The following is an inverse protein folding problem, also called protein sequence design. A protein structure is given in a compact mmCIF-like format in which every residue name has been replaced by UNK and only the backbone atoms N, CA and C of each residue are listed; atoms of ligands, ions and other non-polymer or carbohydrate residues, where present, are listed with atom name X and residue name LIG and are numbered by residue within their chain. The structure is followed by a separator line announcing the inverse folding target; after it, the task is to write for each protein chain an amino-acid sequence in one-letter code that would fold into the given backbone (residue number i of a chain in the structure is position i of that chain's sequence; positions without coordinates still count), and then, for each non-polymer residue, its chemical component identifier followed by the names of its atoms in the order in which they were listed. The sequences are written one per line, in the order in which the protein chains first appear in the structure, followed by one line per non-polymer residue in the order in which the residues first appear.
data_IF_590895616347
#
_entry.id   IF_590895616347
#
_cell.length_a   1.000
_cell.length_b   1.000
_cell.length_c   1.000
_cell.angle_alpha   90.00
_cell.angle_beta   90.00
_cell.angle_gamma   90.00
#
_symmetry.space_group_name_H-M   'P 1'
#
loop_
_entity.id
_entity.type
_entity.pdbx_description
1 polymer ?
#
# COMPACT_ATOMS: atom_id res chain seq x y z
N UNK A 1 6.16 18.25 -2.81
CA UNK A 1 6.77 17.99 -4.05
C UNK A 1 7.70 18.77 -3.60
N UNK A 2 9.15 17.72 -4.09
CA UNK A 2 10.84 18.22 -4.00
C UNK A 2 11.06 18.05 -5.01
N UNK A 3 11.01 17.26 -5.73
CA UNK A 3 11.68 16.98 -7.48
C UNK A 3 10.30 16.23 -8.20
N UNK A 4 10.99 15.87 -9.57
CA UNK A 4 10.01 15.13 -10.57
C UNK A 4 8.35 15.16 -10.36
N UNK A 5 7.23 14.91 -11.17
CA UNK A 5 6.33 14.82 -10.98
C UNK A 5 4.97 13.43 -10.32
N UNK A 6 4.30 13.95 -9.46
CA UNK A 6 3.55 12.58 -8.81
C UNK A 6 1.96 12.96 -9.44
N UNK A 7 1.32 12.05 -9.29
CA UNK A 7 0.16 11.95 -9.45
C UNK A 7 -0.67 11.16 -8.13
N UNK A 8 -1.02 12.23 -7.42
CA UNK A 8 -2.23 11.56 -6.19
C UNK A 8 -3.45 11.23 -6.09
N UNK A 9 -3.92 9.69 -5.97
CA UNK A 9 -5.32 9.47 -5.85
C UNK A 9 -5.75 9.87 -4.55
N UNK A 10 -6.55 10.16 -4.12
CA UNK A 10 -7.00 10.34 -2.60
C UNK A 10 -8.58 10.15 -2.55
N UNK A 11 -9.09 9.06 -1.91
CA UNK A 11 -10.70 8.78 -2.39
C UNK A 11 -10.98 8.65 -3.91
N UNK A 12 -11.65 9.56 -4.54
CA UNK A 12 -12.00 9.51 -5.67
C UNK A 12 -11.48 10.68 -6.32
N UNK A 13 -10.46 11.46 -5.68
CA UNK A 13 -10.11 12.63 -6.10
C UNK A 13 -8.27 12.51 -6.72
N UNK A 14 -8.18 13.04 -8.00
CA UNK A 14 -6.71 12.69 -8.29
C UNK A 14 -6.15 14.70 -8.87
N UNK A 15 -4.78 14.07 -7.92
CA UNK A 15 -3.79 15.68 -8.09
C UNK A 15 -2.58 15.18 -8.72
N UNK A 16 -2.47 15.94 -9.77
CA UNK A 16 -0.84 15.94 -10.34
C UNK A 16 -0.12 17.48 -9.17
N UNK A 17 1.13 17.23 -8.91
CA UNK A 17 1.64 17.67 -8.63
C UNK A 17 3.19 17.81 -9.07
N UNK A 18 3.08 19.45 -9.10
CA UNK A 18 5.06 19.76 -9.88
C UNK A 18 5.87 20.06 -8.60
N UNK A 19 7.02 19.85 -8.91
CA UNK A 19 7.95 20.53 -7.79
C UNK A 19 7.66 22.46 -7.64
N UNK A 20 7.76 22.36 -5.77
CA UNK A 20 7.12 23.32 -4.95
C UNK A 20 5.71 23.50 -4.68
N UNK A 21 4.91 22.47 -4.94
CA UNK A 21 3.33 22.14 -4.78
C UNK A 21 3.51 21.56 -3.83
N UNK A 22 1.98 21.40 -2.99
CA UNK A 22 1.79 20.32 -1.59
C UNK A 22 0.13 20.80 -1.68
N UNK A 23 -0.15 19.51 -1.38
CA UNK A 23 -1.92 19.51 -0.58
C UNK A 23 -1.72 18.41 1.19
N UNK A 24 -3.15 18.88 1.64
CA UNK A 24 -3.21 18.38 2.56
C UNK A 24 -4.15 16.79 2.66
N UNK A 25 -3.53 16.10 2.92
CA UNK A 25 -4.30 14.48 2.91
C UNK A 25 -5.22 13.96 4.07
N UNK A 26 -6.46 13.79 4.19
CA UNK A 26 -6.85 13.70 5.06
C UNK A 26 -6.81 11.76 5.54
N UNK A 27 -6.23 11.49 5.88
CA UNK A 27 -5.40 10.30 6.68
C UNK A 27 -6.76 9.34 6.47
N UNK A 28 -8.02 9.34 7.22
CA UNK A 28 -9.00 8.13 7.19
C UNK A 28 -9.27 7.89 5.38
N UNK A 29 -8.86 8.93 4.89
CA UNK A 29 -9.30 8.34 2.87
C UNK A 29 -8.33 7.87 2.43
N UNK A 30 -8.17 6.67 1.61
CA UNK A 30 -7.66 5.67 1.39
C UNK A 30 -6.66 6.94 -0.01
N UNK A 31 -4.56 6.18 -0.01
CA UNK A 31 -4.36 7.20 -0.85
C UNK A 31 -3.34 6.80 -1.30
N UNK A 32 -2.67 6.54 -2.61
CA UNK A 32 -1.73 6.22 -3.25
C UNK A 32 -0.75 7.39 -4.42
N UNK A 33 -0.08 7.63 -4.67
CA UNK A 33 0.96 8.02 -5.18
C UNK A 33 2.09 7.31 -5.84
N UNK A 34 1.44 7.75 -7.74
CA UNK A 34 2.52 7.51 -8.85
C UNK A 34 3.37 8.11 -9.22
N UNK A 35 4.16 8.28 -9.28
CA UNK A 35 5.35 8.91 -10.53
C UNK A 35 5.29 9.00 -11.65
N UNK A 36 5.08 9.79 -12.36
CA UNK A 36 4.68 10.07 -13.64
C UNK A 36 5.72 11.08 -14.16
N UNK A 37 6.31 11.37 -13.62
CA UNK A 37 8.10 11.65 -14.28
C UNK A 37 8.43 10.69 -15.21
N UNK A 38 9.37 10.95 -15.68
CA UNK A 38 10.49 9.91 -16.53
C UNK A 38 11.80 9.86 -15.68
N UNK A 39 11.68 10.68 -14.50
CA UNK A 39 12.96 9.98 -13.41
C UNK A 39 12.36 9.92 -11.87
N UNK A 40 13.01 10.27 -11.01
CA UNK A 40 12.90 9.91 -9.63
C UNK A 40 12.15 11.09 -8.82
N UNK A 41 11.01 10.70 -8.44
CA UNK A 41 10.32 11.79 -7.74
C UNK A 41 10.30 11.58 -6.22
N UNK A 42 10.33 13.05 -5.86
CA UNK A 42 11.39 12.91 -4.37
C UNK A 42 10.17 14.16 -3.52
N UNK A 43 9.23 13.83 -2.23
CA UNK A 43 8.57 14.02 -1.62
C UNK A 43 8.84 14.26 -0.64
N UNK A 44 8.24 15.40 0.55
CA UNK A 44 8.28 15.47 1.96
C UNK A 44 7.18 15.42 1.95
N UNK A 45 6.80 14.32 2.93
CA UNK A 45 5.18 13.99 3.87
C UNK A 45 5.27 14.23 5.39
N UNK A 46 4.43 15.24 5.66
CA UNK A 46 4.77 15.67 7.49
C UNK A 46 3.24 14.87 8.19
N UNK A 47 3.21 14.04 8.88
CA UNK A 47 1.94 13.73 9.57
C UNK A 47 2.33 14.01 11.11
N UNK A 48 1.13 14.83 10.89
CA UNK A 48 0.62 15.04 12.37
C UNK A 48 -0.72 14.18 13.21
N UNK A 49 0.27 13.68 14.08
CA UNK A 49 -0.13 12.98 15.15
C UNK A 49 -1.73 13.79 15.71
N UNK A 50 -2.91 13.42 15.80
CA UNK A 50 -3.90 13.24 16.34
C UNK A 50 -3.95 13.27 17.96
N UNK A 51 -4.30 13.93 18.92
CA UNK A 51 -4.23 13.43 20.31
C UNK A 51 -5.20 12.50 20.47
N UNK A 52 -6.31 11.58 19.93
CA UNK A 52 -7.40 11.21 20.42
C UNK A 52 -7.15 10.02 19.75
N UNK A 53 -7.17 9.32 21.11
CA UNK A 53 -6.73 7.79 20.91
C UNK A 53 -7.98 6.92 19.73
N UNK A 54 -7.70 7.15 18.79
CA UNK A 54 -8.46 5.78 17.49
C UNK A 54 -8.15 4.40 17.54
N UNK A 55 -8.61 3.39 17.44
CA UNK A 55 -7.98 2.09 17.61
C UNK A 55 -6.81 1.83 16.38
N UNK A 56 -5.62 1.70 16.93
CA UNK A 56 -4.48 1.52 15.62
C UNK A 56 -5.16 0.19 15.04
N UNK A 57 -5.62 0.68 13.52
CA UNK A 57 -6.49 -0.64 12.38
C UNK A 57 -4.49 -0.87 11.42
N UNK A 58 -3.89 -1.40 11.80
CA UNK A 58 -2.80 -1.96 10.80
C UNK A 58 -2.57 -2.42 9.57
N UNK A 59 -3.14 -1.33 8.84
CA UNK A 59 -3.63 -1.62 7.41
C UNK A 59 -2.06 -2.57 6.69
N UNK A 60 -1.10 -2.34 7.12
CA UNK A 60 0.64 -2.49 6.71
C UNK A 60 0.45 -3.99 6.52
N UNK A 61 -0.48 -5.11 7.31
CA UNK A 61 -0.06 -6.46 7.51
C UNK A 61 -0.68 -7.01 6.02
N UNK A 62 0.12 -7.17 5.12
CA UNK A 62 0.06 -7.84 3.72
C UNK A 62 -0.75 -9.18 4.49
N UNK A 63 -1.87 -9.37 3.86
CA UNK A 63 -2.84 -10.47 3.89
C UNK A 63 -2.07 -12.02 3.97
N UNK A 64 -1.69 -12.22 5.16
CA UNK A 64 -0.58 -13.70 4.81
C UNK A 64 -2.30 -14.58 3.88
N UNK A 65 -1.63 -15.51 2.70
CA UNK A 65 -2.00 -16.50 1.88
C UNK A 65 -2.07 -17.60 3.10
N UNK A 66 -3.07 -18.02 3.31
CA UNK A 66 -3.33 -19.52 4.50
C UNK A 66 -2.53 -20.75 3.66
N UNK A 67 -1.88 -20.88 4.41
CA UNK A 67 -0.69 -22.09 3.15
C UNK A 67 -1.58 -22.81 2.74
N UNK A 68 -1.43 -23.28 1.42
CA UNK A 68 -1.74 -24.49 0.37
C UNK A 68 -1.67 -25.90 1.08
N UNK A 69 -2.77 -26.13 1.91
CA UNK A 69 -3.17 -27.77 2.17
C UNK A 69 -2.67 -28.97 1.25
N UNK A 70 -1.25 -28.60 0.92
CA UNK A 70 -0.50 -29.72 -0.05
C UNK A 70 -0.99 -31.21 0.28
N UNK A 71 -2.04 -31.26 0.27
CA UNK A 71 -2.23 -32.78 0.44
C UNK A 71 -1.37 -34.03 -0.18
N UNK A 72 -1.46 -35.04 0.87
CA UNK A 72 -0.43 -35.94 1.12
C UNK A 72 0.00 -36.50 0.55
N UNK A 73 0.98 -37.41 -0.01
CA UNK A 73 1.71 -38.04 -0.81
C UNK A 73 1.04 -39.60 -1.57
N UNK A 74 0.78 -39.92 -2.35
CA UNK A 74 0.11 -41.01 -3.20
C UNK A 74 0.86 -42.34 -2.40
N UNK A 75 -0.38 -43.10 -1.27
CA UNK A 75 -0.09 -44.08 -0.87
C UNK A 75 0.44 -44.85 -1.80
N UNK A 76 1.44 -45.46 -1.46
CA UNK A 76 2.19 -46.87 -2.03
C UNK A 76 1.76 -48.40 -1.56
N UNK A 77 0.90 -49.15 -1.90
CA UNK A 77 1.08 -50.40 -2.21
C UNK A 77 0.82 -51.66 -1.00
N UNK A 78 0.30 -52.68 -0.87
CA UNK A 78 0.73 -53.82 -1.14
C UNK A 78 0.22 -54.60 -1.67
N UNK A 79 1.02 -55.81 -2.82
CA UNK A 79 0.40 -57.17 -3.52
C UNK A 79 0.33 -58.03 -2.66
N UNK A 80 -0.59 -59.19 -2.75
CA UNK A 80 -0.64 -60.27 -2.18
C UNK A 80 -2.32 -61.01 -1.89
N UNK A 81 -2.58 -61.72 -2.59
CA UNK A 81 -2.48 -63.38 -2.71
C UNK A 81 -3.02 -63.87 -3.81
#
# INVERSE_FOLDING_TARGET
MISGRIRFHVGAEVFDLAPGEGIFLNSELPHRADNISEDEARILMVVAKSPQKAEHFDWWRACRAPPLHRDQPRARTPQGD
#
